data_IF_122225075439
#
_entry.id   IF_122225075439
#
_cell.length_a   1.000
_cell.length_b   1.000
_cell.length_c   1.000
_cell.angle_alpha   90.00
_cell.angle_beta   90.00
_cell.angle_gamma   90.00
#
_symmetry.space_group_name_H-M   'P 1'
#
loop_
_entity.id
_entity.type
_entity.pdbx_description
1 polymer ?
#
# COMPACT_ATOMS: atom_id res chain seq x y z
N UNK A 1 49.26 12.22 -6.18
CA UNK A 1 48.20 13.75 -5.17
C UNK A 1 47.73 13.77 -7.09
N UNK A 2 45.89 13.31 -7.00
CA UNK A 2 45.03 14.17 -7.34
C UNK A 2 44.70 15.09 -8.88
N UNK A 3 44.01 13.30 -9.32
CA UNK A 3 43.06 13.51 -10.81
C UNK A 3 41.87 14.46 -9.99
N UNK A 4 41.93 15.63 -11.02
CA UNK A 4 40.40 16.25 -10.38
C UNK A 4 39.08 15.87 -11.52
N UNK A 5 38.77 15.33 -10.48
CA UNK A 5 37.34 14.49 -10.74
C UNK A 5 36.48 16.17 -10.49
N UNK A 6 36.60 17.07 -11.84
CA UNK A 6 35.19 17.94 -11.86
C UNK A 6 33.86 17.22 -12.41
N UNK A 7 33.31 17.27 -11.18
CA UNK A 7 31.77 16.47 -11.78
C UNK A 7 30.82 17.67 -12.65
N UNK A 8 31.27 17.25 -13.86
CA UNK A 8 30.06 17.92 -14.70
C UNK A 8 28.77 18.02 -14.29
N UNK A 9 28.34 19.20 -13.88
CA UNK A 9 27.11 19.83 -13.27
C UNK A 9 26.33 19.68 -15.36
N UNK A 10 25.71 18.64 -14.94
CA UNK A 10 24.99 18.89 -17.01
C UNK A 10 24.05 20.16 -16.78
N UNK A 11 25.00 20.39 -17.66
CA UNK A 11 24.23 22.08 -18.52
C UNK A 11 23.00 21.87 -19.15
N UNK A 12 22.30 22.81 -18.72
CA UNK A 12 21.03 23.17 -18.67
C UNK A 12 20.06 23.23 -19.89
N UNK A 13 20.84 23.78 -20.76
CA UNK A 13 20.19 23.78 -21.95
C UNK A 13 20.44 23.05 -23.70
N UNK A 14 20.34 23.19 -24.58
CA UNK A 14 19.81 22.63 -25.68
C UNK A 14 21.64 22.51 -25.92
N UNK A 15 21.89 22.11 -26.80
CA UNK A 15 23.15 21.99 -27.32
C UNK A 15 23.14 22.29 -28.92
N UNK A 16 24.58 23.15 -29.37
CA UNK A 16 24.37 24.29 -29.70
C UNK A 16 23.86 23.41 -31.43
N UNK A 17 24.16 22.52 -31.67
CA UNK A 17 24.00 22.00 -32.91
C UNK A 17 22.48 21.56 -33.47
N UNK A 18 22.00 21.30 -31.68
CA UNK A 18 20.15 21.55 -31.56
C UNK A 18 19.78 22.96 -31.60
N UNK A 19 20.09 23.83 -31.53
CA UNK A 19 19.99 25.22 -31.18
C UNK A 19 20.07 25.61 -32.95
N UNK A 20 21.01 25.20 -33.89
CA UNK A 20 21.37 25.44 -35.13
C UNK A 20 19.66 24.68 -36.12
N UNK A 21 19.70 23.54 -35.51
CA UNK A 21 18.95 22.65 -35.92
C UNK A 21 17.27 23.00 -36.26
N UNK A 22 17.24 23.66 -35.70
CA UNK A 22 15.65 23.84 -35.25
C UNK A 22 15.58 25.70 -35.11
N UNK A 23 16.84 26.43 -35.26
CA UNK A 23 16.54 27.95 -35.44
C UNK A 23 15.55 28.36 -36.56
N UNK A 24 15.62 28.64 -37.26
CA UNK A 24 14.54 28.80 -38.55
C UNK A 24 13.14 28.39 -38.54
N UNK A 25 13.04 27.05 -37.55
CA UNK A 25 11.61 26.36 -37.03
C UNK A 25 10.94 27.44 -35.98
N UNK A 26 11.77 27.72 -35.10
CA UNK A 26 11.33 28.82 -33.65
C UNK A 26 10.96 29.98 -34.29
N UNK A 27 11.92 31.04 -35.06
CA UNK A 27 11.53 31.89 -36.22
C UNK A 27 9.90 32.26 -36.36
N UNK A 28 10.08 31.14 -37.24
CA UNK A 28 8.73 30.59 -37.99
C UNK A 28 7.27 30.35 -37.06
N UNK A 29 7.75 29.75 -35.63
CA UNK A 29 6.80 29.17 -34.86
C UNK A 29 6.55 30.50 -33.79
N UNK A 30 7.47 31.52 -33.75
CA UNK A 30 7.17 33.51 -33.54
C UNK A 30 6.69 34.28 -34.12
N UNK A 31 6.85 34.15 -34.80
CA UNK A 31 6.75 35.42 -35.93
C UNK A 31 4.92 34.86 -36.89
N UNK A 32 4.92 33.59 -37.23
CA UNK A 32 3.50 33.03 -38.01
C UNK A 32 2.44 32.32 -37.29
N UNK A 33 1.65 32.25 -38.26
CA UNK A 33 0.54 31.71 -37.87
C UNK A 33 0.25 29.90 -38.02
N UNK A 34 1.32 29.73 -38.96
CA UNK A 34 1.53 28.81 -39.56
C UNK A 34 1.75 27.35 -38.57
N UNK A 35 0.79 26.24 -39.04
CA UNK A 35 0.62 25.51 -38.00
C UNK A 35 2.25 24.47 -37.81
N UNK A 36 2.59 23.80 -36.80
CA UNK A 36 3.66 23.53 -36.78
C UNK A 36 4.13 22.30 -37.41
N UNK A 37 3.19 21.18 -37.97
CA UNK A 37 3.18 20.63 -39.48
C UNK A 37 3.92 21.27 -40.70
N UNK A 38 3.16 22.38 -41.01
CA UNK A 38 3.52 23.29 -42.05
C UNK A 38 5.07 24.02 -41.54
N UNK A 39 5.38 24.49 -40.42
CA UNK A 39 6.34 25.02 -40.24
C UNK A 39 7.78 23.58 -40.25
N UNK A 40 7.30 22.41 -40.01
CA UNK A 40 8.45 20.99 -40.20
C UNK A 40 9.05 20.69 -41.47
N UNK A 41 7.49 20.69 -42.21
CA UNK A 41 7.71 20.83 -43.38
C UNK A 41 8.40 21.83 -44.27
N UNK A 42 8.53 22.95 -43.72
CA UNK A 42 9.22 24.10 -44.51
C UNK A 42 10.19 23.96 -44.22
N UNK A 43 10.96 23.70 -42.95
CA UNK A 43 12.42 23.75 -42.41
C UNK A 43 12.53 22.32 -42.94
N UNK A 44 12.22 21.36 -43.13
CA UNK A 44 12.81 19.93 -43.25
C UNK A 44 13.33 19.16 -41.78
N UNK A 45 12.24 19.19 -40.71
CA UNK A 45 12.89 18.65 -39.50
C UNK A 45 11.46 18.68 -38.75
N UNK A 46 11.95 17.44 -38.55
CA UNK A 46 10.93 16.68 -38.21
C UNK A 46 9.95 17.34 -36.85
N UNK A 47 8.85 16.83 -36.96
CA UNK A 47 7.54 16.87 -36.12
C UNK A 47 7.90 16.95 -34.68
N UNK A 48 8.14 15.63 -34.44
CA UNK A 48 8.44 15.37 -33.09
C UNK A 48 9.67 15.70 -32.28
N UNK A 49 10.54 16.03 -33.03
CA UNK A 49 11.78 16.71 -32.93
C UNK A 49 11.42 18.01 -32.85
N UNK A 50 10.96 18.67 -33.58
CA UNK A 50 11.02 20.03 -33.23
C UNK A 50 9.52 20.34 -31.99
N UNK A 51 8.66 19.54 -31.83
CA UNK A 51 7.71 19.55 -30.92
C UNK A 51 8.49 19.33 -29.36
N UNK A 52 9.08 18.13 -29.57
CA UNK A 52 10.05 17.86 -28.10
C UNK A 52 10.68 19.11 -27.96
N UNK A 53 11.43 19.78 -28.80
CA UNK A 53 12.41 20.97 -28.88
C UNK A 53 11.54 22.14 -28.21
N UNK A 54 10.53 22.21 -28.36
CA UNK A 54 9.45 23.37 -28.28
C UNK A 54 9.35 23.10 -26.38
N UNK A 55 8.96 22.43 -26.66
CA UNK A 55 8.18 22.12 -25.06
C UNK A 55 9.05 21.99 -24.02
N UNK A 56 10.65 21.83 -24.33
CA UNK A 56 11.91 21.75 -22.97
C UNK A 56 12.28 22.88 -23.20
N UNK A 57 12.61 23.28 -24.20
CA UNK A 57 13.89 24.81 -24.75
C UNK A 57 12.87 26.18 -24.76
N UNK A 58 12.09 26.33 -25.65
CA UNK A 58 11.06 27.66 -25.83
C UNK A 58 9.46 27.17 -25.94
N UNK A 59 9.17 27.33 -24.28
CA UNK A 59 8.35 26.72 -23.67
C UNK A 59 7.33 28.03 -23.26
N UNK A 60 8.17 29.40 -23.16
CA UNK A 60 8.19 30.63 -23.32
C UNK A 60 7.12 30.90 -24.79
N UNK A 61 7.61 30.24 -26.06
CA UNK A 61 7.19 31.11 -27.19
C UNK A 61 5.83 30.00 -27.36
N UNK A 62 5.63 29.07 -26.85
CA UNK A 62 4.60 27.65 -26.97
C UNK A 62 3.57 28.69 -26.25
N UNK A 63 4.07 28.70 -24.90
CA UNK A 63 3.40 29.39 -23.96
C UNK A 63 2.44 30.92 -24.66
N UNK A 64 3.18 31.61 -24.97
CA UNK A 64 2.57 32.91 -25.98
C UNK A 64 1.69 32.63 -27.32
N UNK A 65 2.11 32.17 -27.74
CA UNK A 65 1.25 31.36 -28.94
C UNK A 65 0.17 31.27 -28.80
N UNK A 66 -0.26 30.51 -27.85
CA UNK A 66 -1.70 29.77 -26.81
C UNK A 66 -2.37 30.74 -25.79
N UNK A 67 -1.95 32.34 -25.87
CA UNK A 67 -1.90 33.33 -24.94
C UNK A 67 -2.32 33.47 -23.70
N UNK A 68 -1.10 32.54 -23.28
CA UNK A 68 -0.84 32.36 -21.48
C UNK A 68 0.78 33.28 -21.27
N UNK A 69 0.43 34.07 -20.76
CA UNK A 69 1.65 34.81 -20.00
C UNK A 69 1.84 34.25 -19.08
N UNK A 70 3.64 34.36 -19.12
CA UNK A 70 4.34 33.50 -17.71
C UNK A 70 5.53 34.49 -17.66
N UNK A 71 5.67 34.95 -15.97
CA UNK A 71 6.53 36.29 -15.68
C UNK A 71 7.81 35.83 -15.64
N UNK A 72 8.22 34.53 -15.91
CA UNK A 72 9.78 34.00 -15.83
C UNK A 72 9.46 32.60 -16.23
N UNK A 73 10.96 32.20 -16.52
CA UNK A 73 11.12 31.14 -17.03
C UNK A 73 10.99 30.17 -16.39
N UNK A 74 11.31 30.68 -14.48
CA UNK A 74 10.74 29.32 -13.74
C UNK A 74 9.28 29.07 -13.99
N UNK A 75 8.45 30.30 -14.10
CA UNK A 75 7.10 29.71 -14.10
C UNK A 75 6.58 29.71 -15.10
N UNK A 76 7.26 30.18 -16.29
CA UNK A 76 6.97 29.23 -17.57
C UNK A 76 7.13 27.27 -17.69
N UNK A 77 8.06 27.15 -16.71
CA UNK A 77 7.98 25.38 -16.31
C UNK A 77 7.15 24.72 -15.98
N UNK A 78 6.42 25.61 -14.87
CA UNK A 78 5.37 24.81 -14.01
C UNK A 78 4.10 25.58 -14.27
N UNK A 79 3.90 26.46 -15.32
CA UNK A 79 2.64 26.94 -16.05
C UNK A 79 2.27 26.11 -17.01
N UNK A 80 0.62 25.71 -17.17
CA UNK A 80 0.38 25.21 -18.00
C UNK A 80 -0.33 25.72 -18.97
N UNK A 81 -0.03 25.02 -20.18
CA UNK A 81 -0.57 25.46 -21.45
C UNK A 81 -2.32 25.05 -21.37
N UNK A 82 -2.76 24.92 -20.57
CA UNK A 82 -4.70 24.15 -19.94
C UNK A 82 -4.61 24.08 -18.80
N UNK A 83 -5.95 24.97 -18.59
CA UNK A 83 -6.80 24.42 -17.04
C UNK A 83 -6.64 23.09 -17.05
N UNK A 84 -7.36 22.36 -16.08
CA UNK A 84 -7.30 21.04 -15.75
C UNK A 84 -8.61 20.51 -16.02
N UNK A 85 -9.72 21.78 -16.46
CA UNK A 85 -10.62 21.67 -16.90
C UNK A 85 -11.13 22.78 -17.83
N UNK A 86 -12.30 22.92 -18.49
CA UNK A 86 -13.03 23.80 -18.76
C UNK A 86 -12.78 23.55 -20.43
N UNK A 87 -13.15 24.74 -21.12
CA UNK A 87 -13.59 24.75 -22.34
C UNK A 87 -12.42 24.99 -23.18
N UNK A 88 -11.43 24.81 -24.25
CA UNK A 88 -10.41 24.80 -25.16
C UNK A 88 -10.27 26.43 -25.13
N UNK A 89 -8.97 27.33 -25.40
CA UNK A 89 -9.23 28.11 -26.40
C UNK A 89 -9.63 28.53 -27.62
N UNK A 90 -9.19 27.24 -27.85
CA UNK A 90 -9.60 26.82 -29.46
C UNK A 90 -11.32 27.00 -29.82
N UNK A 91 -12.13 26.08 -28.68
CA UNK A 91 -13.35 25.86 -28.63
C UNK A 91 -13.99 27.09 -28.51
N UNK A 92 -13.38 28.06 -27.06
CA UNK A 92 -13.96 29.02 -27.42
C UNK A 92 -13.88 30.17 -28.22
N UNK A 93 -12.69 29.83 -29.11
CA UNK A 93 -12.76 31.06 -30.36
C UNK A 93 -13.51 30.04 -31.61
N UNK A 94 -13.72 28.88 -31.16
CA UNK A 94 -15.26 28.40 -31.89
C UNK A 94 -16.49 28.49 -32.68
N UNK A 95 -17.05 28.38 -30.82
CA UNK A 95 -17.72 28.96 -30.41
C UNK A 95 -18.64 29.86 -29.75
N UNK A 96 -17.35 30.89 -29.29
CA UNK A 96 -17.66 31.88 -28.38
C UNK A 96 -19.10 32.56 -29.07
N UNK A 97 -18.50 33.25 -29.85
CA UNK A 97 -19.36 34.53 -30.81
C UNK A 97 -21.35 33.82 -31.02
N UNK A 98 -21.31 32.16 -31.09
CA UNK A 98 -22.54 31.74 -31.01
C UNK A 98 -22.88 31.72 -29.93
N UNK A 99 -21.62 31.16 -28.19
CA UNK A 99 -22.47 31.62 -27.16
C UNK A 99 -23.45 32.75 -26.42
N UNK A 100 -22.17 33.70 -27.19
CA UNK A 100 -22.69 35.09 -26.93
C UNK A 100 -23.84 35.52 -27.65
N UNK A 101 -24.52 35.21 -28.89
CA UNK A 101 -25.18 34.91 -29.57
C UNK A 101 -26.42 34.60 -28.90
N UNK A 102 -26.55 33.23 -28.56
CA UNK A 102 -27.15 32.47 -27.66
C UNK A 102 -28.02 33.15 -26.12
N UNK A 103 -27.06 34.22 -25.70
CA UNK A 103 -27.34 35.03 -24.91
C UNK A 103 -28.09 36.43 -25.18
N UNK A 104 -27.82 36.94 -26.33
CA UNK A 104 -28.03 38.48 -26.64
C UNK A 104 -30.21 38.32 -27.17
N UNK A 105 -30.61 39.19 -26.75
CA UNK A 105 -32.19 39.43 -26.96
C UNK A 105 -31.97 39.15 -28.74
N UNK A 106 -31.39 39.88 -29.12
CA UNK A 106 -31.87 39.51 -30.44
C UNK A 106 -31.85 38.56 -31.49
N UNK A 107 -31.39 37.75 -31.04
CA UNK A 107 -31.47 35.97 -31.13
C UNK A 107 -32.36 35.23 -30.50
N UNK A 108 -33.10 35.95 -29.38
CA UNK A 108 -34.18 34.95 -28.86
C UNK A 108 -35.33 34.30 -29.95
N UNK A 109 -35.25 34.84 -31.16
CA UNK A 109 -36.59 33.96 -31.57
C UNK A 109 -35.83 32.78 -32.51
N UNK A 110 -34.58 33.19 -32.43
CA UNK A 110 -33.85 31.45 -33.31
C UNK A 110 -33.36 30.85 -32.29
N UNK A 111 -33.76 28.95 -32.35
CA UNK A 111 -33.62 27.92 -31.66
C UNK A 111 -32.39 28.01 -32.08
N UNK A 112 -31.01 27.13 -30.94
CA UNK A 112 -30.20 26.50 -30.91
C UNK A 112 -29.51 26.24 -32.19
N UNK A 113 -29.99 25.42 -33.03
CA UNK A 113 -29.56 24.94 -34.22
C UNK A 113 -29.58 25.90 -35.45
N UNK A 114 -30.33 27.22 -35.16
CA UNK A 114 -30.81 28.29 -36.18
C UNK A 114 -29.66 29.08 -35.88
N UNK A 115 -29.41 29.24 -34.52
CA UNK A 115 -28.16 29.79 -34.06
C UNK A 115 -26.73 29.41 -34.81
N UNK A 116 -26.68 28.09 -34.68
CA UNK A 116 -25.70 26.96 -34.73
C UNK A 116 -25.43 27.50 -36.35
N UNK A 117 -26.48 26.99 -37.38
CA UNK A 117 -26.42 27.43 -38.82
C UNK A 117 -25.80 29.05 -39.10
N UNK A 118 -26.68 29.71 -38.40
CA UNK A 118 -25.78 31.47 -38.61
C UNK A 118 -24.09 31.49 -38.76
N UNK A 119 -24.36 30.46 -37.94
CA UNK A 119 -22.46 30.86 -37.73
C UNK A 119 -21.83 29.75 -37.98
N UNK A 120 -21.85 28.71 -38.79
CA UNK A 120 -21.62 27.99 -39.83
C UNK A 120 -21.03 26.52 -38.53
N UNK A 121 -21.60 26.44 -37.50
CA UNK A 121 -21.77 25.55 -37.01
C UNK A 121 -22.25 24.14 -36.92
N UNK A 122 -21.56 23.87 -36.24
CA UNK A 122 -22.77 22.25 -36.39
C UNK A 122 -23.81 22.41 -35.08
N UNK A 123 -25.06 21.98 -34.87
CA UNK A 123 -25.79 22.36 -34.20
C UNK A 123 -25.87 21.34 -32.87
N UNK A 124 -25.18 20.05 -32.77
CA UNK A 124 -25.24 19.40 -32.15
C UNK A 124 -24.13 19.83 -31.14
N UNK A 125 -22.38 20.35 -31.76
CA UNK A 125 -21.36 20.63 -30.97
C UNK A 125 -21.64 21.94 -30.38
N UNK A 126 -22.65 22.99 -30.84
CA UNK A 126 -22.95 23.56 -29.89
C UNK A 126 -23.81 23.71 -28.69
N UNK A 127 -24.92 22.79 -29.19
CA UNK A 127 -25.39 21.87 -27.74
C UNK A 127 -24.66 21.76 -26.59
N UNK A 128 -23.55 20.82 -26.93
CA UNK A 128 -23.05 20.36 -26.21
C UNK A 128 -22.42 20.93 -25.25
N UNK A 129 -21.41 22.21 -26.06
CA UNK A 129 -20.80 23.20 -25.20
C UNK A 129 -21.75 24.03 -24.34
N UNK A 130 -22.93 24.66 -24.79
CA UNK A 130 -23.80 25.12 -23.97
C UNK A 130 -24.11 24.43 -22.91
N UNK A 131 -24.13 22.65 -22.31
CA UNK A 131 -24.75 21.67 -21.61
C UNK A 131 -23.20 21.44 -21.07
N UNK A 132 -22.27 21.63 -21.11
CA UNK A 132 -21.16 21.16 -20.34
C UNK A 132 -20.41 22.48 -19.71
N UNK A 133 -21.02 23.67 -20.27
CA UNK A 133 -19.94 25.08 -19.88
C UNK A 133 -20.74 26.03 -19.80
N UNK A 134 -22.04 26.32 -20.00
CA UNK A 134 -22.72 27.31 -19.78
C UNK A 134 -24.34 26.81 -19.64
N UNK A 135 -24.52 25.85 -18.47
CA UNK A 135 -25.86 25.37 -18.36
C UNK A 135 -26.60 26.74 -17.97
N UNK A 136 -25.90 27.63 -16.78
CA UNK A 136 -27.14 28.85 -16.44
C UNK A 136 -27.10 29.73 -17.60
N UNK A 137 -26.65 29.71 -18.50
CA UNK A 137 -27.07 30.88 -20.10
C UNK A 137 -28.37 30.26 -20.81
N UNK A 138 -28.01 28.62 -21.11
CA UNK A 138 -29.19 27.65 -21.26
C UNK A 138 -30.55 28.02 -20.38
N UNK A 139 -30.44 27.95 -19.06
CA UNK A 139 -31.71 28.20 -18.38
C UNK A 139 -32.21 29.40 -18.62
N UNK A 140 -31.12 30.24 -18.73
CA UNK A 140 -31.46 32.02 -18.52
C UNK A 140 -32.54 32.47 -19.88
N UNK A 141 -31.82 31.80 -20.67
CA UNK A 141 -32.28 32.10 -22.69
C UNK A 141 -33.48 31.03 -22.84
N UNK A 142 -34.06 30.35 -21.76
CA UNK A 142 -35.19 29.66 -21.90
C UNK A 142 -36.13 30.46 -21.69
N UNK A 143 -35.86 30.50 -20.20
CA UNK A 143 -36.73 31.63 -19.46
C UNK A 143 -37.32 32.54 -19.98
N UNK A 144 -36.58 33.12 -21.15
CA UNK A 144 -37.07 34.57 -21.48
C UNK A 144 -37.51 34.27 -22.78
N UNK A 145 -37.19 32.96 -23.60
CA UNK A 145 -37.94 32.63 -24.85
C UNK A 145 -39.29 32.33 -24.18
N UNK A 146 -39.46 31.65 -23.36
CA UNK A 146 -40.85 31.67 -22.58
C UNK A 146 -41.99 32.77 -22.31
N UNK A 147 -41.17 33.94 -21.88
CA UNK A 147 -41.91 35.22 -21.24
C UNK A 147 -41.97 35.89 -22.43
N UNK A 148 -41.38 35.44 -23.80
CA UNK A 148 -41.62 36.59 -24.94
C UNK A 148 -42.76 35.75 -25.66
N UNK A 149 -42.53 34.43 -25.34
CA UNK A 149 -43.83 33.46 -26.21
C UNK A 149 -43.02 32.58 -27.25
N UNK A 150 -41.54 32.44 -27.68
CA UNK A 150 -40.97 31.58 -28.17
C UNK A 150 -40.55 30.46 -27.76
N UNK A 151 -41.23 29.96 -26.84
CA UNK A 151 -41.29 28.54 -26.05
C UNK A 151 -41.59 27.21 -27.68
N UNK A 152 -40.93 26.45 -27.80
CA UNK A 152 -41.07 25.84 -28.61
C UNK A 152 -41.94 24.48 -27.49
N UNK A 153 -41.99 24.29 -26.84
CA UNK A 153 -42.51 23.65 -25.88
C UNK A 153 -41.74 22.19 -25.70
N UNK A 154 -40.29 21.96 -26.30
CA UNK A 154 -39.47 21.09 -26.12
C UNK A 154 -39.06 21.25 -25.20
N UNK A 155 -38.71 19.53 -24.03
CA UNK A 155 -38.52 19.29 -23.30
C UNK A 155 -36.70 19.71 -23.13
N UNK A 156 -36.12 20.57 -22.08
CA UNK A 156 -34.71 20.57 -21.99
C UNK A 156 -34.51 20.23 -20.70
N UNK A 157 -32.86 19.59 -20.39
CA UNK A 157 -32.79 19.00 -19.25
C UNK A 157 -32.54 17.67 -19.83
N UNK A 158 -32.00 16.85 -18.86
CA UNK A 158 -32.38 15.46 -18.17
C UNK A 158 -33.58 14.49 -18.92
N UNK A 159 -34.00 13.82 -19.82
CA UNK A 159 -34.87 13.48 -20.12
C UNK A 159 -35.03 12.41 -18.79
N UNK A 160 -36.29 11.97 -18.10
CA UNK A 160 -36.94 11.31 -17.55
C UNK A 160 -36.65 9.89 -17.24
N UNK A 161 -36.46 8.79 -18.48
CA UNK A 161 -35.90 7.82 -19.48
C UNK A 161 -34.64 7.56 -18.98
N UNK A 162 -33.78 8.86 -19.25
CA UNK A 162 -32.38 8.78 -19.48
C UNK A 162 -32.11 8.99 -17.92
N UNK A 163 -32.95 9.76 -16.93
CA UNK A 163 -32.61 9.62 -15.87
C UNK A 163 -32.41 8.52 -14.80
N UNK A 164 -33.66 8.04 -15.69
CA UNK A 164 -33.88 6.86 -14.46
C UNK A 164 -32.83 5.25 -15.23
N UNK A 165 -32.52 5.39 -16.30
CA UNK A 165 -31.37 4.47 -17.26
C UNK A 165 -29.81 4.75 -16.55
N UNK A 166 -29.44 5.76 -16.73
CA UNK A 166 -28.21 6.30 -15.34
C UNK A 166 -28.09 6.28 -14.41
N UNK A 167 -28.75 5.84 -13.84
CA UNK A 167 -29.53 6.47 -12.17
C UNK A 167 -28.75 5.45 -11.32
N UNK A 168 -29.01 3.70 -11.18
CA UNK A 168 -27.84 2.77 -11.31
C UNK A 168 -26.41 3.07 -11.17
N UNK A 169 -25.78 3.76 -12.12
CA UNK A 169 -24.50 4.33 -13.00
C UNK A 169 -23.83 4.79 -12.04
N UNK A 170 -24.96 6.34 -11.68
CA UNK A 170 -24.55 7.33 -11.08
C UNK A 170 -24.26 7.66 -9.58
N UNK A 171 -25.27 6.59 -9.25
CA UNK A 171 -25.07 5.71 -7.77
C UNK A 171 -23.19 5.34 -7.31
N UNK A 172 -23.58 4.45 -8.53
CA UNK A 172 -22.13 3.49 -8.30
C UNK A 172 -20.65 4.57 -8.71
N UNK A 173 -20.73 5.20 -9.46
CA UNK A 173 -20.01 6.28 -9.36
C UNK A 173 -19.69 7.20 -8.43
N UNK A 174 -21.08 7.93 -7.36
CA UNK A 174 -20.81 7.69 -5.98
C UNK A 174 -20.33 7.02 -4.95
N UNK A 175 -20.76 5.95 -5.02
CA UNK A 175 -20.43 5.25 -3.52
C UNK A 175 -18.67 4.38 -3.68
N UNK A 176 -18.72 4.05 -5.13
CA UNK A 176 -17.33 3.26 -5.47
C UNK A 176 -16.15 4.36 -6.05
N UNK A 177 -15.09 3.44 -6.07
CA UNK A 177 -13.61 3.97 -6.99
C UNK A 177 -13.54 3.31 -8.11
N UNK A 178 -14.50 2.87 -8.75
CA UNK A 178 -14.68 1.90 -10.07
C UNK A 178 -14.86 3.46 -11.07
N UNK A 179 -14.02 2.69 -12.38
CA UNK A 179 -13.66 3.55 -13.58
C UNK A 179 -15.23 3.99 -14.22
N UNK A 180 -15.08 5.12 -15.09
CA UNK A 180 -16.58 5.11 -15.63
C UNK A 180 -16.92 3.72 -16.95
N UNK A 181 -15.68 3.15 -17.42
CA UNK A 181 -15.99 2.08 -18.10
C UNK A 181 -16.46 0.78 -17.22
N UNK A 182 -15.89 0.96 -15.92
CA UNK A 182 -16.40 -0.50 -15.45
C UNK A 182 -17.94 -0.24 -15.22
N UNK A 183 -18.31 0.78 -14.53
CA UNK A 183 -19.53 1.34 -14.20
C UNK A 183 -20.35 1.07 -15.30
N UNK A 184 -20.29 1.71 -16.63
CA UNK A 184 -21.04 1.12 -18.04
C UNK A 184 -21.02 -0.12 -18.44
N UNK A 185 -20.13 -0.97 -18.04
CA UNK A 185 -20.39 -2.50 -18.19
C UNK A 185 -20.97 -3.34 -17.38
N UNK A 186 -20.40 -2.80 -16.07
CA UNK A 186 -21.83 -3.25 -14.69
C UNK A 186 -22.90 -3.27 -14.81
N UNK A 187 -23.61 -1.96 -15.36
CA UNK A 187 -24.38 -1.34 -15.54
C UNK A 187 -25.72 -2.02 -16.90
N UNK A 188 -24.92 -2.32 -17.69
CA UNK A 188 -25.45 -2.53 -19.17
C UNK A 188 -25.62 -1.31 -19.81
N UNK A 189 -25.18 -0.24 -19.64
CA UNK A 189 -25.16 1.17 -20.19
C UNK A 189 -24.17 1.12 -21.25
N UNK A 190 -24.09 2.57 -22.34
CA UNK A 190 -23.25 2.88 -23.15
C UNK A 190 -22.21 3.53 -22.33
N UNK A 191 -20.93 3.82 -22.65
CA UNK A 191 -19.56 4.13 -21.90
C UNK A 191 -19.96 5.29 -22.37
N UNK A 192 -20.18 5.36 -23.81
CA UNK A 192 -20.03 7.23 -24.62
C UNK A 192 -21.24 8.08 -23.37
N UNK A 193 -22.52 7.58 -23.73
CA UNK A 193 -23.69 7.67 -23.31
C UNK A 193 -23.36 8.06 -21.47
N UNK A 194 -22.88 7.60 -20.92
CA UNK A 194 -23.01 7.58 -19.19
C UNK A 194 -21.50 8.51 -19.48
N UNK A 195 -20.63 9.20 -20.18
CA UNK A 195 -20.26 9.77 -20.26
C UNK A 195 -20.30 11.12 -20.26
N UNK A 196 -21.30 11.14 -21.41
CA UNK A 196 -22.13 12.40 -21.65
C UNK A 196 -23.00 12.38 -20.42
N UNK A 197 -23.74 12.20 -19.89
CA UNK A 197 -24.43 12.05 -18.78
C UNK A 197 -24.14 12.41 -17.81
N UNK A 198 -23.22 11.99 -17.26
CA UNK A 198 -22.12 12.70 -16.38
C UNK A 198 -21.84 13.51 -16.43
N UNK A 199 -20.88 14.20 -17.61
CA UNK A 199 -20.74 15.39 -17.87
C UNK A 199 -21.58 16.66 -18.05
N UNK A 200 -22.51 16.40 -18.49
CA UNK A 200 -23.75 17.38 -18.90
C UNK A 200 -24.25 18.14 -17.39
N UNK A 201 -24.74 16.63 -16.39
CA UNK A 201 -25.61 16.53 -15.27
C UNK A 201 -24.94 16.41 -13.83
N UNK A 202 -23.97 15.73 -13.81
CA UNK A 202 -23.47 15.64 -12.67
C UNK A 202 -21.79 16.43 -12.47
N UNK A 203 -21.73 17.51 -12.12
CA UNK A 203 -21.29 18.25 -12.23
C UNK A 203 -20.15 18.12 -10.85
N UNK A 204 -20.85 18.15 -9.91
CA UNK A 204 -20.52 17.59 -8.32
C UNK A 204 -19.76 16.30 -8.28
N UNK A 205 -20.69 15.13 -9.19
CA UNK A 205 -19.90 13.92 -9.00
C UNK A 205 -18.77 14.16 -9.85
N UNK A 206 -18.42 14.42 -10.72
CA UNK A 206 -17.03 15.04 -11.64
C UNK A 206 -15.99 15.62 -10.84
N UNK A 207 -16.54 16.69 -10.27
CA UNK A 207 -15.41 17.26 -9.07
C UNK A 207 -14.71 16.46 -7.87
N UNK A 208 -15.94 16.10 -7.52
CA UNK A 208 -15.64 15.10 -6.38
C UNK A 208 -14.35 13.60 -6.64
N UNK A 209 -14.57 13.00 -7.74
CA UNK A 209 -14.23 12.13 -8.45
C UNK A 209 -12.66 12.82 -8.93
N UNK A 210 -12.25 13.51 -9.58
CA UNK A 210 -11.37 14.88 -9.94
C UNK A 210 -10.52 15.12 -8.48
N UNK A 211 -10.72 15.18 -7.26
CA UNK A 211 -10.65 15.77 -6.09
C UNK A 211 -9.55 14.56 -5.21
N UNK A 212 -10.63 13.31 -5.99
CA UNK A 212 -10.16 12.06 -5.10
C UNK A 212 -8.59 11.17 -5.92
N UNK A 213 -8.70 11.70 -7.38
CA UNK A 213 -7.65 10.98 -7.76
C UNK A 213 -6.47 12.54 -8.07
N UNK A 214 -6.77 13.72 -7.76
CA UNK A 214 -5.64 14.56 -6.85
C UNK A 214 -4.72 14.08 -5.54
N UNK A 215 -5.64 13.89 -4.50
CA UNK A 215 -5.46 12.75 -3.56
C UNK A 215 -4.68 11.71 -3.44
N UNK A 216 -5.19 10.99 -4.41
CA UNK A 216 -4.54 9.47 -4.87
C UNK A 216 -2.90 9.94 -5.48
N UNK A 217 -2.41 11.26 -6.17
CA UNK A 217 -1.25 11.31 -6.10
C UNK A 217 -0.02 10.77 -5.70
N UNK A 218 -0.43 11.61 -4.69
CA UNK A 218 0.87 11.59 -3.47
C UNK A 218 0.90 10.07 -2.31
N UNK A 219 -0.63 10.23 -2.77
CA UNK A 219 -0.79 8.36 -1.74
C UNK A 219 -1.29 7.38 -2.72
N UNK A 220 -0.04 6.67 -2.95
CA UNK A 220 -0.80 4.96 -4.06
C UNK A 220 -0.86 4.31 -2.79
N UNK A 221 -1.80 3.88 -2.61
CA UNK A 221 -2.84 2.38 -1.55
C UNK A 221 -3.29 1.73 -2.41
N UNK A 222 -2.67 0.45 -2.01
CA UNK A 222 -2.93 -1.45 -2.76
C UNK A 222 -4.50 -1.01 -3.14
N UNK A 223 -5.26 -1.67 -4.07
CA UNK A 223 -6.64 -1.53 -4.46
C UNK A 223 -7.45 -0.02 -4.64
N UNK A 224 -6.85 1.21 -4.78
CA UNK A 224 -7.88 2.36 -4.69
C UNK A 224 -6.72 2.60 -6.02
N UNK A 225 -7.93 3.83 -6.07
CA UNK A 225 -7.67 4.58 -7.63
C UNK A 225 -6.24 5.31 -7.22
N UNK A 226 -5.37 5.53 -8.21
CA UNK A 226 -4.06 6.25 -8.74
C UNK A 226 -4.72 7.63 -9.32
N UNK A 227 -3.96 8.55 -9.46
CA UNK A 227 -4.01 9.64 -10.13
C UNK A 227 -4.05 10.15 -11.24
N UNK A 228 -3.85 8.57 -11.93
CA UNK A 228 -4.30 8.42 -13.78
C UNK A 228 -5.88 8.16 -13.33
N UNK A 229 -6.49 7.48 -12.52
CA UNK A 229 -8.09 7.58 -12.48
C UNK A 229 -8.04 5.41 -12.47
N UNK A 230 -6.77 4.85 -12.97
CA UNK A 230 -6.77 3.15 -12.46
C UNK A 230 -6.64 3.22 -11.24
N UNK A 231 -7.11 2.04 -10.82
CA UNK A 231 -6.80 1.07 -9.68
C UNK A 231 -5.37 0.79 -9.20
N UNK A 232 -4.77 1.03 -7.82
CA UNK A 232 -3.74 0.91 -8.15
C UNK A 232 -3.43 -0.71 -7.50
N UNK A 233 -2.74 -1.61 -8.44
CA UNK A 233 -2.98 -3.09 -8.45
C UNK A 233 -1.72 -3.27 -9.72
N UNK A 234 -1.06 -4.62 -9.17
CA UNK A 234 -0.22 -5.20 -10.42
C UNK A 234 -0.75 -5.65 -11.53
N UNK A 235 0.04 -5.65 -12.49
CA UNK A 235 -0.17 -6.23 -13.82
C UNK A 235 -0.59 -7.51 -13.75
N UNK A 236 -1.59 -8.01 -14.71
CA UNK A 236 -1.99 -9.40 -14.91
C UNK A 236 -0.36 -10.30 -15.01
N UNK A 237 0.46 -9.56 -15.98
CA UNK A 237 2.02 -10.42 -16.74
C UNK A 237 2.39 -10.06 -14.97
N UNK A 238 3.01 -9.04 -14.24
CA UNK A 238 3.69 -9.02 -12.81
C UNK A 238 3.20 -9.89 -12.05
N UNK A 239 1.54 -10.28 -11.75
CA UNK A 239 0.64 -11.14 -11.30
C UNK A 239 1.34 -13.02 -11.18
N UNK A 240 1.48 -13.10 -12.53
CA UNK A 240 1.70 -14.14 -12.71
C UNK A 240 3.36 -14.52 -12.70
N UNK A 241 4.50 -13.55 -13.18
CA UNK A 241 5.54 -13.44 -13.16
C UNK A 241 6.09 -14.03 -11.20
N UNK A 242 5.47 -13.43 -10.46
CA UNK A 242 6.01 -13.32 -8.97
C UNK A 242 5.08 -14.39 -8.63
N UNK A 243 3.82 -15.32 -8.92
CA UNK A 243 3.14 -16.04 -8.62
C UNK A 243 3.55 -17.03 -7.83
N UNK A 244 4.45 -17.94 -8.19
CA UNK A 244 5.52 -18.74 -7.60
C UNK A 244 6.03 -18.69 -6.60
N UNK A 245 7.07 -17.21 -6.54
CA UNK A 245 8.15 -16.60 -5.22
C UNK A 245 7.24 -16.45 -4.24
N UNK A 246 5.83 -15.90 -5.14
CA UNK A 246 4.99 -15.35 -3.20
C UNK A 246 4.06 -16.67 -2.97
N UNK A 247 3.55 -17.75 -3.42
CA UNK A 247 3.41 -18.98 -2.89
C UNK A 247 4.51 -19.78 -2.11
N UNK A 248 5.71 -19.22 -2.29
CA UNK A 248 7.14 -20.07 -1.50
C UNK A 248 7.50 -19.21 -0.21
N UNK A 249 7.18 -17.81 -0.85
CA UNK A 249 7.02 -16.93 0.46
C UNK A 249 6.26 -17.43 1.56
N UNK A 250 5.18 -17.13 1.11
CA UNK A 250 3.63 -17.79 2.26
C UNK A 250 4.08 -19.06 3.03
N UNK A 251 4.30 -20.16 2.14
CA UNK A 251 4.36 -21.37 2.69
C UNK A 251 5.41 -22.06 3.27
N UNK A 252 6.37 -21.50 2.69
CA UNK A 252 7.54 -22.18 3.00
C UNK A 252 8.79 -20.94 3.88
N UNK A 253 9.76 -21.84 4.98
CA UNK A 253 10.67 -20.88 5.80
C UNK A 253 11.58 -20.60 4.98
N UNK A 254 11.81 -20.43 3.80
CA UNK A 254 12.84 -19.93 2.80
C UNK A 254 13.19 -19.03 2.92
N UNK A 255 14.42 -17.92 2.73
CA UNK A 255 14.67 -16.68 2.71
C UNK A 255 14.57 -16.18 1.34
N UNK A 256 14.47 -14.91 1.59
CA UNK A 256 14.06 -14.45 -0.04
C UNK A 256 15.56 -14.26 -0.83
N UNK A 257 16.22 -14.55 -0.40
CA UNK A 257 17.41 -14.57 -1.43
C UNK A 257 17.38 -16.06 -2.24
N UNK A 258 16.59 -17.24 -1.22
CA UNK A 258 16.69 -18.37 -1.88
C UNK A 258 15.52 -18.24 -2.77
N UNK A 259 14.46 -17.89 -2.76
CA UNK A 259 13.03 -17.85 -3.13
C UNK A 259 13.53 -17.60 -4.89
N UNK A 260 14.48 -16.28 -4.37
CA UNK A 260 14.19 -15.72 -5.98
C UNK A 260 15.39 -16.27 -6.84
N UNK A 261 16.67 -17.39 -6.48
CA UNK A 261 17.06 -18.04 -6.66
C UNK A 261 16.64 -19.01 -7.63
N UNK A 262 15.59 -19.82 -6.87
CA UNK A 262 14.74 -21.02 -6.72
C UNK A 262 14.28 -20.58 -8.53
N UNK A 263 13.53 -19.07 -8.29
CA UNK A 263 12.19 -18.52 -9.30
C UNK A 263 13.06 -18.10 -10.19
N UNK A 264 14.29 -17.57 -10.23
CA UNK A 264 14.84 -17.10 -11.18
C UNK A 264 14.65 -15.57 -11.02
N UNK A 265 13.92 -15.31 -9.96
CA UNK A 265 13.60 -13.93 -10.05
C UNK A 265 14.56 -12.91 -9.82
N UNK A 266 14.60 -11.38 -9.95
CA UNK A 266 15.61 -10.15 -9.06
C UNK A 266 15.04 -10.18 -7.60
N UNK A 267 15.77 -11.02 -6.71
CA UNK A 267 15.61 -10.39 -5.35
C UNK A 267 15.22 -9.02 -4.74
N UNK A 268 15.90 -7.61 -5.80
CA UNK A 268 15.35 -6.76 -5.44
C UNK A 268 14.08 -6.60 -5.73
N UNK A 269 13.53 -6.86 -6.74
CA UNK A 269 12.35 -6.99 -7.47
C UNK A 269 11.56 -7.56 -6.77
N UNK A 270 11.71 -8.89 -6.28
CA UNK A 270 10.90 -9.37 -5.02
C UNK A 270 10.62 -9.09 -4.04
N UNK A 271 11.51 -8.67 -3.08
CA UNK A 271 11.36 -7.46 -2.30
C UNK A 271 10.34 -6.21 -2.24
N UNK A 272 10.60 -5.15 -3.45
CA UNK A 272 9.95 -4.44 -3.71
C UNK A 272 8.16 -4.93 -4.21
N UNK A 273 8.31 -6.03 -4.86
CA UNK A 273 6.66 -6.93 -5.24
C UNK A 273 5.90 -7.07 -3.82
N UNK A 274 6.82 -7.81 -2.86
CA UNK A 274 6.66 -8.39 -1.90
C UNK A 274 6.09 -7.06 -1.07
N UNK A 275 6.18 -6.39 -0.50
CA UNK A 275 6.41 -5.09 0.34
C UNK A 275 5.24 -3.86 -0.52
N UNK A 276 5.16 -4.12 -1.29
CA UNK A 276 3.97 -3.15 -2.25
C UNK A 276 2.74 -4.19 -2.68
N UNK A 277 2.97 -5.11 -2.57
CA UNK A 277 1.46 -6.08 -2.88
C UNK A 277 1.27 -7.17 -2.16
N UNK A 278 2.10 -7.57 -1.63
CA UNK A 278 1.65 -8.57 -0.86
C UNK A 278 2.03 -8.63 1.00
N UNK A 279 1.28 -7.63 1.32
CA UNK A 279 1.56 -6.69 2.74
C UNK A 279 0.89 -8.40 3.53
N UNK A 280 -0.11 -8.68 3.48
CA UNK A 280 -0.77 -9.41 4.36
C UNK A 280 -0.07 -10.56 4.66
N UNK A 281 0.53 -11.21 3.01
CA UNK A 281 1.74 -12.17 3.42
C UNK A 281 2.72 -11.98 4.03
N UNK A 282 3.30 -10.80 4.12
CA UNK A 282 4.27 -10.30 4.58
C UNK A 282 4.60 -10.53 6.37
N UNK A 283 2.94 -9.76 6.85
CA UNK A 283 2.75 -9.99 7.90
C UNK A 283 2.18 -10.78 8.78
N UNK A 284 1.67 -11.82 7.86
CA UNK A 284 1.50 -13.05 8.48
C UNK A 284 2.76 -14.14 8.61
N UNK A 285 3.67 -13.57 7.68
CA UNK A 285 4.90 -14.02 7.71
C UNK A 285 5.89 -13.71 8.96
N UNK A 286 5.51 -12.95 9.34
CA UNK A 286 5.66 -12.34 11.06
C UNK A 286 4.94 -13.22 12.12
N UNK A 287 3.75 -13.63 11.61
CA UNK A 287 3.12 -14.05 12.71
C UNK A 287 1.55 -12.88 13.76
N UNK A 288 2.02 -11.94 12.41
CA UNK A 288 1.45 -10.89 12.80
C UNK A 288 0.09 -10.19 11.73
N UNK A 289 -1.23 -9.82 12.17
CA UNK A 289 -2.48 -9.53 11.63
C UNK A 289 -1.96 -8.05 10.70
N UNK A 290 -2.68 -7.95 9.24
CA UNK A 290 -2.23 -6.93 8.75
C UNK A 290 -3.06 -5.90 8.73
N UNK A 291 -3.32 -5.08 9.01
CA UNK A 291 -4.06 -3.67 8.91
C UNK A 291 -4.02 -2.67 8.30
N UNK A 292 -4.69 -1.77 7.59
CA UNK A 292 -4.13 -0.89 6.71
C UNK A 292 -3.89 0.49 7.32
N UNK A 293 -2.63 0.64 6.84
CA UNK A 293 -1.50 1.45 7.32
C UNK A 293 -0.71 0.96 8.55
N UNK A 294 -1.24 -0.25 8.80
CA UNK A 294 0.26 -0.78 9.67
C UNK A 294 1.37 -0.39 9.06
N UNK A 295 2.33 -0.56 10.38
CA UNK A 295 3.89 -0.76 9.95
C UNK A 295 4.22 -2.19 10.40
N UNK A 296 5.21 -2.89 9.63
CA UNK A 296 6.21 -3.54 10.17
C UNK A 296 7.01 -3.94 11.13
N UNK A 297 7.62 -2.11 11.47
CA UNK A 297 8.53 -1.80 12.57
C UNK A 297 7.66 -2.24 14.19
N UNK A 298 6.20 -1.90 14.12
CA UNK A 298 5.55 -2.22 15.54
C UNK A 298 5.07 -3.57 15.74
N UNK A 299 5.22 -4.39 14.42
CA UNK A 299 5.49 -6.33 14.82
C UNK A 299 6.38 -6.78 15.56
N UNK A 300 5.90 -7.73 16.42
CA UNK A 300 7.23 -8.78 17.15
C UNK A 300 7.86 -9.24 16.14
N UNK A 301 8.79 -9.23 15.55
CA UNK A 301 10.21 -9.65 14.63
C UNK A 301 10.35 -11.45 14.74
N UNK A 302 9.11 -11.88 14.37
CA UNK A 302 9.42 -13.35 14.15
C UNK A 302 9.66 -13.92 12.71
N UNK A 303 10.72 -14.55 12.56
CA UNK A 303 11.44 -15.30 11.63
C UNK A 303 11.19 -16.60 11.36
N UNK A 304 10.05 -17.00 10.15
CA UNK A 304 9.98 -18.40 10.16
C UNK A 304 11.31 -18.93 9.50
N UNK A 305 12.17 -18.34 9.11
CA UNK A 305 13.46 -19.64 9.28
C UNK A 305 14.18 -19.54 10.50
N UNK A 306 13.85 -18.95 11.41
CA UNK A 306 14.68 -18.84 12.80
C UNK A 306 13.87 -20.14 13.64
N UNK A 307 12.57 -20.42 13.18
CA UNK A 307 11.80 -21.19 13.87
C UNK A 307 11.92 -22.18 13.11
N UNK A 308 12.18 -22.53 11.86
CA UNK A 308 12.36 -23.67 11.31
C UNK A 308 13.64 -24.61 11.93
N UNK A 309 14.46 -23.33 12.03
CA UNK A 309 16.36 -24.17 12.54
C UNK A 309 15.54 -24.20 13.90
N UNK A 310 15.23 -24.20 14.86
CA UNK A 310 14.30 -24.51 16.32
C UNK A 310 13.64 -25.28 16.30
N UNK A 311 12.84 -25.95 15.35
CA UNK A 311 11.48 -26.65 15.56
C UNK A 311 11.87 -28.09 15.62
N UNK A 312 13.22 -28.71 15.52
CA UNK A 312 13.90 -29.98 15.58
C UNK A 312 13.84 -30.15 17.08
N UNK A 313 14.73 -29.16 17.17
CA UNK A 313 14.74 -29.50 19.02
C UNK A 313 13.79 -29.03 19.96
N UNK A 314 13.05 -28.31 19.19
CA UNK A 314 11.64 -28.02 20.11
C UNK A 314 10.69 -29.70 20.63
N UNK A 315 10.85 -30.06 19.02
CA UNK A 315 9.96 -31.32 19.32
C UNK A 315 11.02 -32.39 20.11
N UNK A 316 12.22 -32.77 19.78
CA UNK A 316 12.39 -33.56 20.76
C UNK A 316 12.48 -32.91 22.30
N UNK A 317 12.67 -31.79 22.86
CA UNK A 317 12.55 -31.41 23.91
C UNK A 317 10.82 -31.43 24.51
N UNK A 318 10.03 -31.40 23.40
CA UNK A 318 8.44 -31.97 24.26
C UNK A 318 8.81 -33.35 24.08
N UNK A 319 9.14 -34.12 23.37
CA UNK A 319 9.05 -35.28 23.45
C UNK A 319 9.67 -36.50 24.82
N UNK A 320 10.50 -35.52 25.23
CA UNK A 320 12.40 -36.12 25.93
C UNK A 320 12.23 -34.96 27.23
N UNK A 321 11.82 -35.55 28.16
CA UNK A 321 12.17 -34.68 29.74
C UNK A 321 14.03 -34.52 29.86
N UNK A 322 14.70 -34.27 29.09
CA UNK A 322 16.37 -34.14 28.97
C UNK A 322 16.64 -32.07 29.11
N UNK A 323 17.75 -32.07 29.70
CA UNK A 323 17.95 -31.32 29.83
C UNK A 323 18.36 -30.08 28.43
N UNK A 324 18.04 -28.79 28.31
CA UNK A 324 18.08 -27.90 27.39
C UNK A 324 19.57 -28.12 26.61
N UNK A 325 20.23 -28.28 27.43
CA UNK A 325 22.19 -27.56 26.79
C UNK A 325 22.63 -28.68 26.21
N UNK A 326 21.96 -30.32 26.54
CA UNK A 326 22.11 -31.25 26.00
C UNK A 326 21.46 -31.83 24.59
N UNK A 327 19.94 -31.36 24.63
CA UNK A 327 19.63 -31.33 23.15
C UNK A 327 19.91 -29.99 22.30
N UNK A 328 20.56 -29.41 22.94
CA UNK A 328 21.24 -28.18 22.07
C UNK A 328 22.37 -28.28 21.46
N UNK A 329 23.04 -28.94 21.98
CA UNK A 329 24.44 -29.57 21.44
C UNK A 329 24.04 -31.02 20.20
N UNK A 330 23.16 -31.62 20.27
CA UNK A 330 22.95 -32.43 19.38
C UNK A 330 22.66 -31.79 17.89
N UNK A 331 21.90 -30.76 17.91
CA UNK A 331 21.39 -29.99 17.00
C UNK A 331 22.66 -28.52 16.37
N UNK A 332 23.56 -29.15 17.26
CA UNK A 332 24.33 -28.02 16.95
C UNK A 332 24.26 -26.22 17.47
N UNK A 333 23.49 -26.27 18.16
CA UNK A 333 22.67 -25.18 18.59
C UNK A 333 23.30 -24.64 19.71
N UNK A 334 23.61 -23.38 20.04
CA UNK A 334 24.45 -22.75 20.95
C UNK A 334 22.91 -22.49 22.58
N UNK A 335 23.30 -23.17 23.32
CA UNK A 335 22.30 -23.62 24.75
C UNK A 335 21.71 -22.57 25.45
N UNK A 336 22.41 -21.40 25.60
CA UNK A 336 22.16 -20.06 26.09
C UNK A 336 21.28 -19.04 24.92
N UNK A 337 21.22 -19.17 23.40
CA UNK A 337 20.69 -18.56 22.77
C UNK A 337 19.26 -19.68 22.36
N UNK A 338 19.22 -21.16 22.21
CA UNK A 338 18.38 -21.45 22.34
C UNK A 338 16.93 -21.06 23.46
N UNK A 339 17.89 -21.30 24.81
CA UNK A 339 17.12 -20.96 26.34
C UNK A 339 16.23 -19.50 26.04
N UNK A 340 17.30 -18.40 25.98
CA UNK A 340 16.04 -17.25 25.49
C UNK A 340 15.27 -17.08 24.34
N UNK A 341 15.23 -18.47 22.97
CA UNK A 341 14.48 -18.07 22.57
C UNK A 341 12.95 -19.27 22.45
N UNK A 342 13.39 -20.35 23.45
CA UNK A 342 12.05 -20.79 24.33
C UNK A 342 11.54 -19.82 25.33
N UNK A 343 12.43 -19.22 25.99
CA UNK A 343 11.68 -17.78 26.70
C UNK A 343 10.42 -16.96 25.87
N UNK A 344 10.94 -16.56 24.93
CA UNK A 344 10.73 -15.90 24.20
C UNK A 344 9.20 -16.29 23.26
N UNK A 345 9.10 -17.24 22.86
CA UNK A 345 8.36 -18.28 21.99
C UNK A 345 7.67 -19.33 22.54
N UNK A 346 8.24 -20.10 23.28
CA UNK A 346 7.60 -21.16 23.83
C UNK A 346 7.84 -21.28 25.45
N UNK A 347 6.92 -19.88 26.12
CA UNK A 347 7.34 -19.81 27.63
C UNK A 347 6.54 -20.97 28.26
N UNK A 348 5.56 -21.83 27.76
CA UNK A 348 5.28 -23.25 28.46
C UNK A 348 6.72 -24.19 28.75
N UNK A 349 7.13 -24.35 27.33
CA UNK A 349 8.02 -25.66 27.36
C UNK A 349 9.17 -24.53 28.36
N UNK A 350 9.54 -23.30 28.44
CA UNK A 350 10.52 -23.05 29.26
C UNK A 350 10.34 -22.96 30.70
N UNK A 351 9.50 -22.53 31.21
CA UNK A 351 8.19 -23.22 32.61
C UNK A 351 8.85 -24.43 33.08
N UNK A 352 8.71 -24.92 31.81
CA UNK A 352 8.72 -26.66 32.19
C UNK A 352 10.28 -27.04 32.79
N UNK A 353 11.21 -26.74 31.91
CA UNK A 353 12.39 -26.63 31.69
C UNK A 353 13.21 -25.75 32.91
N UNK A 354 12.96 -25.05 33.27
CA UNK A 354 13.07 -24.09 34.42
C UNK A 354 12.99 -24.34 36.14
N UNK A 355 13.19 -23.07 36.68
CA UNK A 355 13.26 -23.13 38.41
C UNK A 355 12.14 -23.34 38.87
N UNK A 356 11.94 -23.63 39.94
CA UNK A 356 10.69 -23.74 40.29
C UNK A 356 10.48 -22.95 41.95
N UNK A 357 9.61 -22.51 42.72
CA UNK A 357 10.09 -21.55 43.95
C UNK A 357 9.18 -22.88 44.83
N UNK A 358 10.05 -23.41 45.44
CA UNK A 358 9.35 -24.49 46.45
C UNK A 358 8.30 -23.58 47.63
N UNK A 359 7.73 -24.32 48.13
CA UNK A 359 7.21 -23.99 49.60
C UNK A 359 7.60 -23.00 50.48
N UNK A 360 9.24 -23.61 50.83
CA UNK A 360 9.98 -22.81 51.78
C UNK A 360 11.01 -21.51 50.81
N UNK A 361 9.97 -21.24 49.43
CA UNK A 361 10.81 -19.68 48.93
C UNK A 361 12.20 -19.85 48.27
N UNK A 362 12.60 -21.51 48.40
CA UNK A 362 13.98 -21.17 47.55
C UNK A 362 13.47 -21.80 46.14
N UNK A 363 14.46 -21.43 45.21
CA UNK A 363 14.36 -22.09 43.95
C UNK A 363 14.93 -23.38 43.73
N UNK A 364 14.15 -24.28 43.09
CA UNK A 364 14.83 -25.60 43.00
C UNK A 364 14.32 -25.98 41.18
N UNK A 365 15.07 -26.50 40.98
CA UNK A 365 15.07 -27.33 39.86
C UNK A 365 13.83 -28.15 39.27
N UNK A 366 12.80 -27.71 38.53
CA UNK A 366 11.23 -28.68 38.61
C UNK A 366 12.25 -30.02 37.71
N UNK A 367 12.70 -30.31 37.45
CA UNK A 367 12.99 -31.58 37.04
C UNK A 367 13.72 -32.50 37.84
N UNK A 368 14.71 -31.81 39.25
CA UNK A 368 14.84 -32.56 39.90
C UNK A 368 14.24 -32.57 41.16
N UNK A 369 13.25 -31.62 41.63
CA UNK A 369 12.13 -32.09 42.24
C UNK A 369 11.00 -33.26 42.04
N UNK A 370 10.92 -33.18 40.81
CA UNK A 370 10.21 -34.22 39.83
C UNK A 370 10.73 -35.52 40.55
N UNK A 371 11.99 -35.76 40.29
CA UNK A 371 12.87 -36.79 40.12
C UNK A 371 13.07 -37.06 41.85
N UNK A 372 12.93 -36.45 42.40
CA UNK A 372 13.14 -36.43 44.28
C UNK A 372 11.67 -36.31 44.71
N UNK A 373 10.75 -35.79 44.42
CA UNK A 373 9.54 -35.34 45.26
C UNK A 373 9.11 -36.55 45.65
N UNK A 374 9.07 -37.67 45.52
CA UNK A 374 8.54 -38.84 46.49
C UNK A 374 9.92 -39.11 47.21
N UNK A 375 11.52 -38.97 47.17
CA UNK A 375 11.94 -39.40 47.98
C UNK A 375 11.99 -38.34 49.25
N UNK A 376 11.42 -37.44 48.93
CA UNK A 376 11.01 -36.01 50.05
C UNK A 376 10.12 -36.31 50.75
N UNK A 377 8.98 -35.95 49.98
CA UNK A 377 7.68 -36.59 50.69
C UNK A 377 7.72 -37.76 51.66
N UNK A 378 8.50 -38.62 51.40
CA UNK A 378 8.39 -40.01 52.16
C UNK A 378 9.48 -39.79 53.31
N UNK A 379 10.50 -38.88 53.16
CA UNK A 379 11.55 -38.02 54.12
C UNK A 379 10.74 -37.11 55.02
N UNK A 380 9.71 -36.74 54.49
CA UNK A 380 9.04 -35.52 55.46
C UNK A 380 7.81 -36.48 56.39
N UNK A 381 7.26 -37.66 55.83
CA UNK A 381 6.09 -38.02 56.90
C UNK A 381 6.47 -39.20 57.34
N UNK A 382 7.88 -40.46 57.13
CA UNK A 382 8.34 -41.02 57.73
C UNK A 382 10.06 -40.87 58.60
N UNK A 383 10.16 -41.45 59.83
CA UNK A 383 10.93 -41.42 60.25
C UNK A 383 12.32 -42.57 59.51
N UNK A 384 12.06 -42.66 58.40
CA UNK A 384 13.16 -43.54 57.69
C UNK A 384 14.34 -42.90 57.57
N UNK A 385 15.69 -43.65 57.92
CA UNK A 385 16.84 -42.63 57.60
C UNK A 385 16.64 -42.44 55.75
N UNK A 386 17.54 -41.41 55.35
CA UNK A 386 17.43 -40.91 54.05
C UNK A 386 18.01 -42.47 52.79
N UNK A 387 19.06 -43.10 53.72
CA UNK A 387 19.80 -44.21 52.90
C UNK A 387 19.44 -45.15 53.03
N UNK A 388 17.68 -45.66 53.34
CA UNK A 388 17.03 -46.24 53.02
C UNK A 388 15.86 -46.07 51.78
N UNK A 389 15.46 -45.31 52.18
CA UNK A 389 14.37 -44.29 51.14
C UNK A 389 15.43 -44.49 49.83
N UNK A 390 16.35 -43.82 49.85
CA UNK A 390 17.66 -43.86 48.56
C UNK A 390 17.97 -45.06 47.67
N UNK A 391 17.96 -46.33 49.08
CA UNK A 391 18.21 -47.86 48.68
C UNK A 391 16.53 -48.56 47.61
N UNK A 392 15.28 -47.95 48.39
CA UNK A 392 14.11 -48.61 48.19
C UNK A 392 13.54 -47.61 46.79
N UNK A 393 14.41 -46.92 46.28
CA UNK A 393 13.52 -45.79 45.12
C UNK A 393 14.60 -46.08 43.95
N UNK A 394 15.62 -46.92 44.30
CA UNK A 394 16.73 -46.59 42.92
C UNK A 394 17.71 -45.51 43.02
N UNK A 395 17.82 -44.67 44.26
CA UNK A 395 18.35 -43.46 43.82
C UNK A 395 19.80 -43.40 44.83
N UNK A 396 20.91 -43.01 43.86
CA UNK A 396 22.37 -41.90 44.31
C UNK A 396 21.75 -41.44 45.82
N UNK A 397 22.47 -42.17 47.09
CA UNK A 397 22.23 -41.45 48.02
C UNK A 397 23.16 -40.31 48.20
N UNK A 398 23.82 -39.82 47.81
CA UNK A 398 25.02 -39.19 47.60
C UNK A 398 24.31 -37.89 47.01
N UNK A 399 23.79 -38.22 45.73
CA UNK A 399 22.71 -36.37 45.06
C UNK A 399 21.94 -36.38 45.84
N UNK A 400 20.99 -37.74 46.85
CA UNK A 400 19.77 -37.44 47.18
C UNK A 400 19.79 -36.52 48.39
N UNK A 401 21.06 -37.15 49.20
CA UNK A 401 21.43 -36.17 50.24
C UNK A 401 21.90 -34.70 50.07
N UNK A 402 22.73 -35.06 48.88
CA UNK A 402 23.48 -33.36 48.54
C UNK A 402 22.24 -32.37 47.87
N UNK A 403 20.96 -32.86 47.61
CA UNK A 403 19.67 -32.56 47.14
C UNK A 403 19.25 -32.03 48.12
N UNK A 404 18.80 -32.95 49.45
CA UNK A 404 17.92 -32.12 50.31
C UNK A 404 18.61 -31.73 51.38
N UNK A 405 20.12 -31.68 51.60
CA UNK A 405 20.80 -30.24 52.20
C UNK A 405 20.92 -29.14 52.14
N UNK A 406 20.70 -29.12 50.59
CA UNK A 406 20.61 -27.84 49.63
C UNK A 406 19.12 -26.82 49.69
N UNK A 407 18.37 -27.39 49.54
CA UNK A 407 16.89 -27.58 49.25
C UNK A 407 16.16 -27.35 50.58
N UNK A 408 16.33 -28.22 51.09
CA UNK A 408 15.69 -28.64 52.38
C UNK A 408 16.12 -29.38 53.58
N UNK A 409 16.61 -28.11 54.27
CA UNK A 409 17.50 -28.34 55.48
C UNK A 409 16.22 -28.74 56.68
N UNK A 410 15.47 -28.04 56.69
CA UNK A 410 14.72 -27.82 57.74
C UNK A 410 14.29 -29.40 57.93
N UNK A 411 14.24 -30.26 56.81
CA UNK A 411 13.76 -31.94 57.13
C UNK A 411 14.54 -32.62 57.73
N UNK A 412 15.94 -32.19 57.97
CA UNK A 412 16.91 -33.21 58.27
C UNK A 412 17.04 -32.40 59.50
N UNK A 413 16.61 -31.44 60.03
CA UNK A 413 16.59 -30.91 61.56
C UNK A 413 15.15 -31.50 62.06
N UNK A 414 14.08 -31.68 61.35
CA UNK A 414 12.84 -32.11 61.79
C UNK A 414 13.49 -34.08 62.56
N UNK A 415 14.10 -34.41 61.23
CA UNK A 415 14.05 -35.75 61.75
C UNK A 415 15.46 -36.05 62.29
N UNK A 416 16.32 -34.99 62.95
CA UNK A 416 17.28 -35.68 64.21
C UNK A 416 16.32 -35.52 64.98
N UNK A 417 15.27 -34.15 65.41
CA UNK A 417 14.65 -34.25 66.68
C UNK A 417 13.76 -35.45 67.22
N UNK A 418 13.19 -36.04 65.98
CA UNK A 418 12.32 -37.09 66.06
C UNK A 418 13.34 -38.87 66.62
N UNK A 419 14.57 -38.50 66.05
CA UNK A 419 15.39 -39.41 66.62
C UNK A 419 16.42 -39.27 67.70
N UNK A 420 15.90 -38.52 68.35
CA UNK A 420 16.53 -38.95 70.13
C UNK A 420 15.58 -39.32 70.56
N UNK A 421 15.59 -40.47 71.84
CA UNK A 421 15.32 -40.77 72.46
C UNK A 421 14.76 -40.48 73.84
N UNK A 422 13.38 -40.37 73.96
CA UNK A 422 12.97 -40.07 74.93
C UNK A 422 13.37 -41.02 76.24
N UNK A 423 14.58 -41.15 76.72
CA UNK A 423 14.90 -41.26 78.03
C UNK A 423 13.89 -40.49 79.03
N UNK A 424 12.80 -41.27 79.75
CA UNK A 424 12.31 -41.41 80.74
C UNK A 424 12.86 -41.87 81.73
N UNK A 425 13.04 -41.27 82.80
CA UNK A 425 13.49 -41.24 84.23
C UNK A 425 13.43 -39.89 84.48
N UNK A 426 12.60 -39.11 85.76
CA UNK A 426 12.81 -39.60 87.32
C UNK A 426 11.20 -39.74 87.72
N UNK A 427 10.95 -40.64 88.51
CA UNK A 427 10.18 -40.59 89.44
C UNK A 427 10.83 -40.53 91.04
N UNK A 428 10.32 -39.73 91.57
CA UNK A 428 10.17 -39.46 93.19
C UNK A 428 9.96 -37.90 93.40
#
# INVERSE_FOLDING_TARGET
MTADFVKNARQKGPAARTVAKYREAVELYGSTSLSVRAICARCGVSYAGFRSYLYKYRRDLLLSRHGVAASSASDAAHTRLRGRRGQTAAARAKYGDALAACGDAKYFEYNVSQIAHLFGLNPTGLSNQLRAHCPGLLERRELERRRLGFADNQQRGVRPWCREQYAAAVKLLRTTELTLPEVAEKCGVSFTGLRQHVCFYHKDLLQARSELRERAKTQKRKGHITGSGRRHEPTPESRERYREAVRMYAQSALTIREIADMTGVNRSSLCSYLRVWCREETFARRGAEYREGASLSQTKQYKKTTAAKYAPAIERLRAENRPTSEIAAEFGLHPEVFRQYLKEHEPELYARQGMMRASNGRSISRRSMEKYAEAVGLYETTAEPLKSIARRLGLNYNSLGGFVRRNFPELIEKNKECSVPCDGSDAE
#
